data_IF_486391160984
#
_entry.id   IF_486391160984
#
_cell.length_a   1.000
_cell.length_b   1.000
_cell.length_c   1.000
_cell.angle_alpha   90.00
_cell.angle_beta   90.00
_cell.angle_gamma   90.00
#
_symmetry.space_group_name_H-M   'P 1'
#
loop_
_entity.id
_entity.type
_entity.pdbx_description
1 polymer ?
#
# COMPACT_ATOMS: atom_id res chain seq x y z
N UNK A 1 11.97 3.89 7.35
CA UNK A 1 11.25 3.82 5.97
C UNK A 1 10.31 4.17 5.89
N UNK A 2 9.29 4.84 5.11
CA UNK A 2 7.70 5.28 5.64
C UNK A 2 7.06 3.69 4.70
N UNK A 3 6.61 2.87 5.14
CA UNK A 3 5.56 2.10 4.60
C UNK A 3 4.88 2.59 3.20
N UNK A 4 4.40 3.39 3.29
CA UNK A 4 3.77 3.65 1.85
C UNK A 4 4.30 4.88 0.64
N UNK A 5 5.49 4.92 1.14
CA UNK A 5 6.22 5.50 0.36
C UNK A 5 7.48 4.40 -0.21
N UNK A 6 7.43 3.22 0.56
CA UNK A 6 8.14 1.99 -0.09
C UNK A 6 6.58 1.63 -1.01
N UNK A 7 5.27 0.99 -0.94
CA UNK A 7 4.43 0.86 -1.51
C UNK A 7 3.94 1.65 -2.81
N UNK A 8 4.11 2.77 -2.56
CA UNK A 8 4.05 3.88 -3.71
C UNK A 8 4.99 3.27 -4.66
N UNK A 9 6.28 3.58 -3.96
CA UNK A 9 7.66 3.21 -5.38
C UNK A 9 6.98 1.69 -6.05
N UNK A 10 6.91 1.28 -5.57
CA UNK A 10 6.64 -0.52 -5.50
C UNK A 10 5.27 -0.65 -6.77
N UNK A 11 4.24 0.13 -6.26
CA UNK A 11 3.10 0.68 -7.49
C UNK A 11 3.55 1.28 -8.44
N UNK A 12 4.76 2.34 -8.23
CA UNK A 12 4.53 3.06 -10.16
C UNK A 12 5.42 2.35 -10.65
N UNK A 13 6.77 1.49 -10.44
CA UNK A 13 7.44 0.15 -10.70
C UNK A 13 6.61 -0.65 -11.75
N UNK A 14 5.46 -1.28 -10.80
CA UNK A 14 4.36 -2.62 -11.78
C UNK A 14 3.92 -2.02 -12.85
N UNK A 15 3.07 -0.53 -12.21
CA UNK A 15 2.37 0.18 -13.22
C UNK A 15 3.10 0.43 -14.80
N UNK A 16 4.95 0.99 -14.40
CA UNK A 16 5.39 1.43 -15.54
C UNK A 16 5.77 0.16 -16.66
N UNK A 17 5.80 -1.08 -15.87
CA UNK A 17 5.62 -2.34 -16.59
C UNK A 17 4.59 -2.88 -16.82
N UNK A 18 3.60 -2.40 -16.93
CA UNK A 18 2.09 -2.71 -17.24
C UNK A 18 1.75 -4.30 -16.46
N UNK A 19 2.22 -4.44 -14.99
CA UNK A 19 2.12 -5.63 -14.11
C UNK A 19 0.85 -5.03 -13.84
N UNK A 20 -0.01 -5.83 -12.44
CA UNK A 20 -0.73 -5.82 -12.00
C UNK A 20 -0.13 -5.25 -10.50
N UNK A 21 -0.79 -4.15 -10.27
CA UNK A 21 -0.15 -3.52 -8.84
C UNK A 21 -1.55 -3.96 -7.92
N UNK A 22 -2.53 -3.93 -8.00
CA UNK A 22 -3.86 -3.85 -7.08
C UNK A 22 -3.78 -4.39 -5.78
N UNK A 23 -3.13 -5.48 -5.94
CA UNK A 23 -3.04 -6.13 -4.61
C UNK A 23 -1.75 -5.52 -3.49
N UNK A 24 -0.83 -4.39 -4.35
CA UNK A 24 -0.02 -3.79 -3.54
C UNK A 24 -1.03 -2.10 -2.91
N UNK A 25 -1.73 -1.38 -3.49
CA UNK A 25 -2.68 -1.01 -3.26
C UNK A 25 -3.79 -1.55 -1.97
N UNK A 26 -4.49 -2.30 -2.35
CA UNK A 26 -5.23 -2.96 -1.10
C UNK A 26 -4.67 -3.36 0.13
N UNK A 27 -3.01 -3.70 -0.01
CA UNK A 27 -2.21 -4.35 1.37
C UNK A 27 -2.24 -2.53 2.15
N UNK A 28 -2.10 -1.52 0.88
CA UNK A 28 -1.98 -0.36 1.89
C UNK A 28 -3.03 0.01 2.39
N UNK A 29 -4.17 0.04 1.40
CA UNK A 29 -5.74 0.23 2.77
C UNK A 29 -5.54 -0.67 3.97
N UNK A 30 -5.29 -1.95 3.43
CA UNK A 30 -6.06 -2.56 5.02
C UNK A 30 -4.80 -2.72 5.84
N UNK A 31 -3.83 -1.83 5.54
CA UNK A 31 -2.74 -1.67 6.84
C UNK A 31 -3.15 -0.31 7.50
N UNK A 32 -3.66 0.23 6.51
CA UNK A 32 -4.01 1.79 7.24
C UNK A 32 -5.39 1.56 8.11
N UNK A 33 -5.95 0.72 7.44
CA UNK A 33 -7.22 0.84 8.64
C UNK A 33 -7.17 -0.17 9.84
N UNK A 34 -6.25 -0.96 9.43
CA UNK A 34 -5.65 -1.55 10.78
C UNK A 34 -5.01 -0.77 11.71
N UNK A 35 -4.34 -0.14 11.47
CA UNK A 35 -3.65 1.05 12.46
C UNK A 35 -4.79 1.64 12.51
N UNK A 36 -5.63 2.33 12.02
CA UNK A 36 -7.06 3.23 13.00
C UNK A 36 -7.47 2.12 13.47
N UNK A 37 -7.94 0.90 13.29
CA UNK A 37 -8.60 0.39 14.66
C UNK A 37 -7.54 0.24 15.87
N UNK A 38 -6.65 0.06 15.52
CA UNK A 38 -5.48 0.22 16.86
C UNK A 38 -5.80 1.15 17.47
N UNK A 39 -6.25 2.43 17.18
CA UNK A 39 -6.10 3.53 17.69
C UNK A 39 -7.45 4.08 18.25
N UNK A 40 -8.56 3.74 17.53
CA UNK A 40 -10.19 3.82 17.75
C UNK A 40 -10.60 2.56 18.97
N UNK A 41 -9.70 1.26 19.11
CA UNK A 41 -10.42 0.65 19.77
C UNK A 41 -9.57 0.52 21.10
#
# INVERSE_FOLDING_TARGET
>A
MNFNELALNHTIDLLLKGKDYREVVLNTINTEFLDFCYIFF
#
